data_IF_798869203807
#
_entry.id   IF_798869203807
#
_cell.length_a   1.000
_cell.length_b   1.000
_cell.length_c   1.000
_cell.angle_alpha   90.00
_cell.angle_beta   90.00
_cell.angle_gamma   90.00
#
_symmetry.space_group_name_H-M   'P 1'
#
loop_
_entity.id
_entity.type
_entity.pdbx_description
1 polymer ?
#
# COMPACT_ATOMS: atom_id res chain seq x y z
N UNK A 1 -22.58 -24.10 31.69
CA UNK A 1 -21.08 -23.26 31.84
C UNK A 1 -20.28 -23.77 31.42
N UNK A 2 -19.88 -24.56 32.30
CA UNK A 2 -18.44 -25.39 32.23
C UNK A 2 -17.63 -25.65 30.84
N UNK A 3 -18.35 -26.74 30.49
CA UNK A 3 -18.48 -27.46 29.09
C UNK A 3 -18.93 -26.30 27.89
N UNK A 4 -19.55 -25.19 28.11
CA UNK A 4 -19.09 -23.99 26.89
C UNK A 4 -18.65 -23.32 26.94
N UNK A 5 -17.49 -22.86 27.83
CA UNK A 5 -16.72 -22.69 28.21
C UNK A 5 -15.09 -23.22 27.36
N UNK A 6 -15.29 -24.33 27.72
CA UNK A 6 -14.74 -25.39 27.16
C UNK A 6 -14.67 -25.76 25.55
N UNK A 7 -15.28 -25.51 25.77
CA UNK A 7 -16.13 -25.75 24.00
C UNK A 7 -15.59 -24.50 23.00
N UNK A 8 -15.77 -23.09 23.62
CA UNK A 8 -15.32 -21.96 23.32
C UNK A 8 -13.76 -21.89 23.00
N UNK A 9 -13.13 -22.44 24.04
CA UNK A 9 -11.47 -22.16 24.51
C UNK A 9 -10.97 -22.77 23.15
N UNK A 10 -11.39 -24.26 23.29
CA UNK A 10 -11.47 -25.21 22.20
C UNK A 10 -11.29 -25.03 20.70
N UNK A 11 -12.49 -24.11 20.50
CA UNK A 11 -12.53 -23.92 18.99
C UNK A 11 -11.83 -22.51 18.58
N UNK A 12 -11.52 -21.26 19.85
CA UNK A 12 -10.33 -20.59 19.82
C UNK A 12 -8.82 -20.97 19.69
N UNK A 13 -8.52 -22.27 19.99
CA UNK A 13 -7.48 -22.99 19.84
C UNK A 13 -7.30 -23.25 18.11
N UNK A 14 -8.52 -23.88 17.94
CA UNK A 14 -8.50 -24.96 16.36
C UNK A 14 -8.46 -23.71 15.68
N UNK A 15 -8.71 -22.37 15.60
CA UNK A 15 -8.89 -21.36 15.08
C UNK A 15 -7.45 -20.57 14.70
N UNK A 16 -6.86 -20.48 16.02
CA UNK A 16 -5.26 -20.16 15.63
C UNK A 16 -4.21 -21.30 15.00
N UNK A 17 -4.56 -22.58 14.88
CA UNK A 17 -3.88 -23.65 14.22
C UNK A 17 -4.21 -23.59 12.79
N UNK A 18 -5.06 -22.71 12.39
CA UNK A 18 -5.33 -22.68 11.00
C UNK A 18 -4.02 -22.45 10.07
N UNK A 19 -3.35 -23.03 9.18
CA UNK A 19 -2.13 -22.87 8.38
C UNK A 19 -2.55 -21.53 7.37
N UNK A 20 -2.27 -20.61 7.58
CA UNK A 20 -2.04 -19.85 6.64
C UNK A 20 -1.38 -19.93 5.70
N UNK A 21 -2.35 -20.98 4.45
CA UNK A 21 -1.26 -20.83 2.73
C UNK A 21 -1.28 -19.59 2.44
N UNK A 22 0.30 -19.06 2.54
CA UNK A 22 0.81 -18.24 1.54
C UNK A 22 0.47 -18.30 0.43
N UNK A 23 -0.69 -17.24 -0.29
CA UNK A 23 -0.83 -17.27 -1.52
C UNK A 23 0.52 -15.86 -1.81
N UNK A 24 1.18 -16.79 -3.01
CA UNK A 24 2.40 -15.29 -3.32
C UNK A 24 1.58 -14.53 -4.80
N UNK A 25 0.84 -13.55 -4.23
CA UNK A 25 0.28 -12.49 -5.40
C UNK A 25 1.66 -11.73 -4.94
N UNK A 26 2.12 -11.39 -6.42
CA UNK A 26 3.22 -10.36 -6.74
C UNK A 26 2.59 -9.04 -6.44
N UNK A 27 2.17 -8.02 -5.77
CA UNK A 27 1.81 -6.63 -5.94
C UNK A 27 2.74 -5.75 -7.29
N UNK A 28 2.19 -5.07 -7.78
CA UNK A 28 3.25 -4.01 -8.73
C UNK A 28 4.06 -3.56 -7.62
N UNK A 29 5.34 -3.41 -8.19
CA UNK A 29 6.70 -3.25 -7.14
C UNK A 29 7.58 -2.06 -8.61
N UNK A 30 7.61 -0.37 -7.87
CA UNK A 30 8.12 0.38 -8.75
C UNK A 30 9.45 0.29 -8.37
N UNK A 31 10.48 0.08 -9.37
CA UNK A 31 11.87 0.54 -9.54
C UNK A 31 12.08 1.58 -9.03
N UNK A 32 10.91 2.93 -9.02
CA UNK A 32 11.77 4.31 -8.35
C UNK A 32 10.51 3.97 -6.99
N UNK A 33 10.65 3.23 -5.62
CA UNK A 33 10.14 3.21 -4.49
C UNK A 33 10.04 4.53 -3.69
N UNK A 34 11.39 5.37 -4.36
CA UNK A 34 11.38 6.81 -3.56
C UNK A 34 10.19 7.73 -4.31
N UNK A 35 9.77 7.80 -4.98
CA UNK A 35 8.96 8.38 -5.92
C UNK A 35 7.52 8.32 -5.83
N UNK A 36 7.29 6.95 -4.86
CA UNK A 36 5.99 6.79 -4.61
C UNK A 36 5.64 6.07 -2.63
N UNK A 37 6.11 7.17 -1.93
CA UNK A 37 6.40 6.43 -0.72
C UNK A 37 4.70 6.05 0.29
N UNK A 38 3.78 6.86 -0.59
CA UNK A 38 2.88 6.55 0.09
C UNK A 38 2.03 5.10 -0.44
N UNK A 39 3.07 4.73 -1.64
CA UNK A 39 2.86 2.74 -2.15
C UNK A 39 3.39 2.24 -1.00
N UNK A 40 4.66 2.80 -0.57
CA UNK A 40 5.60 1.90 0.08
C UNK A 40 4.99 1.58 1.67
N UNK A 41 4.82 2.65 2.58
CA UNK A 41 4.66 2.86 3.80
C UNK A 41 3.95 3.81 4.37
N UNK A 42 2.47 3.59 5.00
CA UNK A 42 1.87 4.63 5.73
C UNK A 42 2.61 5.48 5.84
N UNK A 43 3.43 5.11 6.70
CA UNK A 43 4.67 5.90 7.99
C UNK A 43 5.47 7.31 7.10
N UNK A 44 5.31 7.10 5.83
CA UNK A 44 6.32 8.14 5.01
C UNK A 44 5.28 9.09 4.79
N UNK A 45 3.82 8.95 5.26
CA UNK A 45 3.21 10.73 4.83
C UNK A 45 3.50 11.54 5.50
N UNK A 46 3.80 13.02 5.01
CA UNK A 46 4.50 14.05 5.50
C UNK A 46 6.24 13.43 5.98
N UNK A 47 6.78 12.51 5.50
CA UNK A 47 8.36 12.30 5.90
C UNK A 47 8.48 13.33 4.29
N UNK A 48 8.97 14.66 4.36
CA UNK A 48 10.01 15.54 3.81
C UNK A 48 9.87 16.51 3.75
N UNK A 49 10.80 17.62 2.67
CA UNK A 49 11.20 18.86 3.01
C UNK A 49 9.92 19.77 2.97
N UNK A 50 9.16 19.82 3.75
CA UNK A 50 7.77 20.92 3.00
C UNK A 50 6.61 21.14 3.71
N UNK A 51 5.69 21.71 3.08
CA UNK A 51 4.23 21.59 3.48
C UNK A 51 3.29 20.36 3.27
N UNK A 52 3.34 20.47 1.65
CA UNK A 52 2.67 19.21 0.86
C UNK A 52 3.70 18.68 0.01
N UNK A 53 3.28 17.22 -0.30
CA UNK A 53 3.87 17.16 -1.84
C UNK A 53 2.56 16.40 -2.47
N UNK A 54 3.03 16.48 -3.61
CA UNK A 54 2.20 15.95 -4.50
C UNK A 54 3.28 14.90 -5.74
N UNK A 55 2.72 14.00 -6.01
CA UNK A 55 3.67 13.14 -6.80
C UNK A 55 2.78 12.17 -7.70
N UNK A 56 3.25 12.10 -8.93
CA UNK A 56 3.01 11.57 -10.36
C UNK A 56 3.81 9.94 -10.52
N UNK A 57 3.17 9.18 -10.86
CA UNK A 57 4.31 8.44 -11.81
C UNK A 57 3.00 7.33 -12.27
N UNK A 58 3.62 7.27 -13.51
CA UNK A 58 3.74 6.53 -14.95
C UNK A 58 4.81 5.50 -15.09
N UNK A 59 4.46 4.11 -15.40
CA UNK A 59 5.17 3.10 -15.54
C UNK A 59 4.25 2.24 -17.16
N UNK A 60 5.43 2.14 -17.78
CA UNK A 60 4.26 1.21 -18.75
C UNK A 60 5.88 0.00 -18.89
N UNK A 61 5.46 -1.43 -19.65
CA UNK A 61 6.41 -1.99 -19.63
C UNK A 61 5.90 -3.26 -20.92
N UNK A 62 6.98 -3.70 -21.77
CA UNK A 62 6.76 -4.23 -22.84
C UNK A 62 5.73 -3.88 -23.75
N UNK A 63 5.59 -1.90 -24.00
CA UNK A 63 4.65 -1.55 -24.76
C UNK A 63 5.70 -1.80 -26.42
N UNK A 64 6.52 -2.21 -26.60
CA UNK A 64 7.42 -2.32 -27.56
C UNK A 64 7.01 -4.10 -28.32
N UNK A 65 6.41 -5.02 -27.60
CA UNK A 65 6.47 -6.80 -27.30
C UNK A 65 4.99 -7.17 -27.99
N UNK A 66 4.22 -6.31 -27.13
CA UNK A 66 2.98 -6.31 -27.21
C UNK A 66 1.67 -5.63 -26.84
N UNK A 67 0.51 -6.01 -27.95
CA UNK A 67 -0.12 -5.07 -28.62
C UNK A 67 -1.20 -4.43 -27.24
N UNK A 68 -1.28 -5.06 -25.91
CA UNK A 68 -1.81 -3.98 -24.74
C UNK A 68 -0.73 -4.63 -23.22
N UNK A 69 0.20 -3.04 -23.30
CA UNK A 69 1.21 -3.58 -22.41
C UNK A 69 1.15 -2.93 -20.80
N UNK A 70 1.77 -3.49 -20.27
CA UNK A 70 1.28 -3.51 -18.50
C UNK A 70 1.59 -1.84 -18.16
N UNK A 71 0.59 -1.28 -17.44
CA UNK A 71 0.45 0.00 -17.37
C UNK A 71 0.10 0.49 -15.72
N UNK A 72 1.28 0.83 -15.30
CA UNK A 72 0.66 1.34 -13.70
C UNK A 72 0.76 2.71 -13.85
N UNK A 73 0.21 3.54 -13.22
CA UNK A 73 -0.38 4.76 -12.67
C UNK A 73 -0.94 4.86 -11.24
N UNK A 74 0.24 5.74 -10.96
CA UNK A 74 0.37 5.95 -9.42
C UNK A 74 0.09 7.72 -8.81
N UNK A 75 -0.60 7.86 -8.38
CA UNK A 75 -0.90 9.66 -7.99
C UNK A 75 -1.18 9.81 -6.60
N UNK A 76 0.04 10.44 -5.76
CA UNK A 76 -0.57 10.67 -4.29
C UNK A 76 -0.20 12.23 -4.02
N UNK A 77 -0.97 12.97 -2.93
CA UNK A 77 -1.23 13.73 -1.91
C UNK A 77 -0.39 13.41 -0.36
N UNK A 78 -0.18 14.16 0.11
CA UNK A 78 0.24 14.63 1.43
C UNK A 78 0.93 16.02 2.15
N UNK A 79 0.39 16.19 2.94
CA UNK A 79 0.57 17.07 3.77
C UNK A 79 0.98 17.26 5.22
N UNK A 80 1.78 17.55 5.83
CA UNK A 80 2.69 17.47 7.49
C UNK A 80 1.61 18.81 7.82
N UNK A 81 0.97 18.94 8.76
CA UNK A 81 0.78 19.89 9.94
C UNK A 81 1.78 20.33 11.27
N UNK A 82 2.32 20.88 11.94
CA UNK A 82 3.19 21.17 12.77
C UNK A 82 2.24 20.96 14.22
N UNK A 83 2.59 20.10 14.64
CA UNK A 83 2.18 19.77 16.12
C UNK A 83 3.02 20.60 17.12
N UNK A 84 2.77 21.17 18.32
CA UNK A 84 3.86 22.26 19.02
C UNK A 84 4.90 21.17 19.44
N UNK A 85 5.98 21.40 20.22
CA UNK A 85 7.22 20.97 20.45
C UNK A 85 8.32 20.20 19.52
N UNK A 86 7.97 20.37 17.86
CA UNK A 86 8.17 19.64 17.48
C UNK A 86 7.80 18.48 16.90
N UNK A 87 6.34 17.99 17.18
CA UNK A 87 5.48 17.23 16.27
C UNK A 87 5.10 17.18 15.24
N UNK A 88 4.64 16.34 14.28
CA UNK A 88 4.06 16.37 13.16
C UNK A 88 3.15 16.07 13.08
N UNK A 89 1.93 15.96 12.94
CA UNK A 89 0.97 15.33 12.42
C UNK A 89 0.80 15.23 10.39
N UNK A 90 0.24 14.21 9.67
CA UNK A 90 0.46 14.07 8.73
C UNK A 90 -0.86 13.32 7.71
N UNK A 91 -1.10 13.48 6.98
CA UNK A 91 -2.31 12.93 6.01
C UNK A 91 -2.12 12.97 4.62
N UNK A 92 -2.46 12.54 4.08
CA UNK A 92 -2.08 12.12 2.60
C UNK A 92 -3.27 10.80 2.21
N UNK A 93 -3.54 10.88 0.72
CA UNK A 93 -4.12 10.14 -0.50
C UNK A 93 -3.33 9.38 -1.58
N UNK A 94 -3.50 8.43 -1.53
CA UNK A 94 -2.38 7.19 -2.50
C UNK A 94 -3.71 6.90 -3.21
N UNK A 95 -3.43 7.10 -4.93
CA UNK A 95 -4.49 6.30 -5.35
C UNK A 95 -3.07 5.40 -6.27
N UNK A 96 -3.76 4.07 -6.96
CA UNK A 96 -2.91 3.15 -7.85
C UNK A 96 -3.74 2.53 -8.67
N UNK A 97 -3.68 2.41 -9.85
CA UNK A 97 -4.66 2.07 -11.29
C UNK A 97 -3.22 1.26 -11.87
N UNK A 98 -3.56 -0.33 -11.65
CA UNK A 98 -2.98 -1.01 -12.87
C UNK A 98 -3.51 -1.89 -13.31
N UNK A 99 -3.16 -2.06 -14.84
CA UNK A 99 -3.88 -2.59 -16.22
C UNK A 99 -2.84 -3.83 -16.61
N UNK A 100 -2.66 -4.87 -16.28
CA UNK A 100 -2.49 -5.60 -16.35
C UNK A 100 -2.49 -6.86 -18.14
N UNK A 101 -1.82 -6.53 -19.10
CA UNK A 101 -1.80 -7.33 -20.24
C UNK A 101 -2.81 -7.61 -21.20
N UNK A 102 -2.93 -8.76 -22.02
CA UNK A 102 -3.83 -9.71 -22.65
C UNK A 102 -5.66 -9.21 -22.37
N UNK A 103 -5.72 -9.74 -20.99
CA UNK A 103 -6.44 -10.42 -20.27
C UNK A 103 -7.46 -8.44 -19.46
N UNK A 104 -6.90 -7.68 -19.78
CA UNK A 104 -7.43 -6.79 -19.65
C UNK A 104 -7.72 -6.50 -17.76
N UNK A 105 -6.65 -7.09 -16.84
CA UNK A 105 -6.95 -6.84 -16.01
C UNK A 105 -6.96 -5.46 -15.16
N UNK A 106 -7.82 -4.77 -14.70
CA UNK A 106 -7.87 -3.67 -13.84
C UNK A 106 -7.84 -3.46 -12.60
N UNK A 107 -6.98 -3.65 -12.14
CA UNK A 107 -6.91 -2.98 -10.40
C UNK A 107 -7.26 -1.70 -10.22
N UNK A 108 -7.72 -0.76 -9.35
CA UNK A 108 -8.03 0.74 -8.49
C UNK A 108 -7.94 0.32 -7.51
N UNK A 109 -7.35 0.94 -6.96
CA UNK A 109 -6.79 1.00 -5.15
C UNK A 109 -6.78 2.57 -5.04
N UNK A 110 -7.89 3.11 -4.25
CA UNK A 110 -7.45 4.48 -3.49
C UNK A 110 -7.16 4.08 -1.79
N UNK A 111 -6.27 5.00 -0.99
CA UNK A 111 -6.07 4.51 0.09
C UNK A 111 -5.74 6.32 0.86
N UNK A 112 -6.25 6.10 2.11
CA UNK A 112 -6.40 7.29 3.19
C UNK A 112 -5.01 7.16 3.99
N UNK A 113 -4.23 8.20 3.93
CA UNK A 113 -3.08 7.48 4.58
C UNK A 113 -2.86 8.61 6.02
N UNK A 114 -3.09 8.35 7.05
CA UNK A 114 -2.70 9.41 8.40
C UNK A 114 -1.38 8.47 9.10
N UNK A 115 -0.47 9.59 9.54
CA UNK A 115 0.76 9.40 10.32
C UNK A 115 1.20 10.22 11.29
N UNK A 116 2.06 10.06 12.35
CA UNK A 116 2.56 11.03 13.43
C UNK A 116 3.87 10.82 13.69
N UNK A 117 4.02 11.98 13.65
CA UNK A 117 5.80 12.15 13.72
C UNK A 117 5.91 13.12 15.17
N UNK A 118 6.80 11.50 15.82
CA UNK A 118 7.16 11.64 17.28
C UNK A 118 8.86 12.64 17.38
N UNK A 119 9.19 13.89 17.79
CA UNK A 119 10.60 13.99 18.13
C UNK A 119 10.88 13.82 19.42
N UNK A 120 11.76 12.82 18.85
CA UNK A 120 12.61 11.77 20.22
C UNK A 120 13.67 12.78 20.72
N UNK A 121 14.43 13.64 20.10
CA UNK A 121 15.50 14.23 20.33
C UNK A 121 15.79 15.16 19.39
N UNK A 122 15.95 16.50 20.24
CA UNK A 122 16.14 17.50 19.36
C UNK A 122 17.81 17.91 20.56
N UNK A 123 18.48 17.23 19.83
CA UNK A 123 19.97 17.74 20.91
C UNK A 123 20.59 18.85 20.03
N UNK A 124 20.42 20.03 21.06
CA UNK A 124 21.16 20.98 20.56
C UNK A 124 22.94 20.95 20.05
N UNK A 125 23.34 19.88 20.28
CA UNK A 125 24.96 19.49 20.04
C UNK A 125 25.23 18.42 18.75
N UNK A 126 24.21 17.90 18.56
CA UNK A 126 23.96 16.94 17.51
C UNK A 126 23.06 17.42 16.21
N UNK A 127 23.44 18.09 14.64
CA UNK A 127 22.87 18.45 14.00
C UNK A 127 21.92 17.56 13.37
N UNK A 128 21.33 16.57 13.88
CA UNK A 128 19.99 15.52 13.38
C UNK A 128 19.67 15.01 14.58
N UNK A 129 18.23 15.72 14.12
CA UNK A 129 16.81 15.13 14.77
C UNK A 129 16.58 14.11 14.18
N UNK A 130 16.32 13.44 15.69
CA UNK A 130 15.80 12.22 15.42
C UNK A 130 14.11 12.10 15.89
N UNK A 131 13.01 11.65 14.54
CA UNK A 131 11.86 11.12 14.36
C UNK A 131 11.18 10.24 14.87
N UNK A 132 10.51 9.53 15.58
CA UNK A 132 9.81 8.54 15.36
C UNK A 132 8.26 8.61 15.10
N UNK A 133 7.92 7.65 13.80
CA UNK A 133 6.66 7.70 13.10
C UNK A 133 6.20 6.84 12.54
N UNK A 134 4.93 7.11 13.19
CA UNK A 134 3.82 5.64 13.55
C UNK A 134 2.86 6.14 11.92
N UNK A 135 2.29 5.25 11.46
CA UNK A 135 1.27 5.41 10.35
C UNK A 135 0.42 4.37 10.09
N UNK A 136 -0.86 4.89 9.86
CA UNK A 136 -2.06 4.00 9.56
C UNK A 136 -2.57 4.59 7.83
N UNK A 137 -3.33 3.56 7.36
CA UNK A 137 -3.94 3.54 6.22
C UNK A 137 -4.80 2.50 6.29
N UNK A 138 -5.98 3.12 5.68
CA UNK A 138 -7.39 2.55 5.14
C UNK A 138 -7.40 2.68 3.64
N UNK A 139 -8.19 2.16 2.93
CA UNK A 139 -8.84 2.15 1.76
C UNK A 139 -9.27 1.13 0.86
N UNK A 140 -9.66 1.36 -0.32
CA UNK A 140 -10.64 0.54 -1.21
C UNK A 140 -9.86 0.08 -2.59
N UNK A 141 -10.19 -1.26 -2.77
CA UNK A 141 -9.45 -1.88 -3.79
C UNK A 141 -10.77 -2.35 -4.62
N UNK A 142 -10.86 -2.27 -6.00
CA UNK A 142 -11.37 -2.98 -6.95
C UNK A 142 -10.77 -3.56 -8.23
N UNK A 143 -10.94 -4.52 -8.11
CA UNK A 143 -10.22 -5.04 -9.35
C UNK A 143 -11.43 -5.91 -10.57
N UNK A 144 -10.90 -5.27 -11.64
CA UNK A 144 -12.11 -6.01 -12.50
C UNK A 144 -11.10 -6.35 -13.70
N UNK A 145 -11.87 -8.18 -13.72
CA UNK A 145 -11.43 -8.97 -14.88
C UNK A 145 -12.52 -8.89 -15.89
N UNK A 146 -11.45 -8.91 -17.43
CA UNK A 146 -12.96 -9.21 -18.47
C UNK A 146 -12.69 -10.29 -18.94
N UNK A 147 -13.41 -11.30 -18.90
CA UNK A 147 -13.25 -12.60 -19.14
C UNK A 147 -13.22 -12.75 -20.67
N UNK A 148 -13.99 -12.31 -21.45
CA UNK A 148 -14.29 -12.11 -22.56
C UNK A 148 -13.24 -12.09 -23.43
N UNK A 149 -11.82 -11.59 -23.06
CA UNK A 149 -10.57 -11.55 -24.26
C UNK A 149 -9.73 -12.94 -23.07
N UNK A 150 -10.13 -14.08 -22.31
CA UNK A 150 -9.67 -15.03 -21.44
C UNK A 150 -9.55 -16.22 -23.03
N UNK A 151 -8.52 -16.23 -23.57
CA UNK A 151 -8.20 -17.94 -24.41
C UNK A 151 -8.05 -18.43 -23.35
N UNK A 152 -9.11 -19.76 -23.12
CA UNK A 152 -8.56 -20.49 -22.19
C UNK A 152 -7.92 -22.08 -23.61
N UNK A 153 -6.50 -22.31 -23.22
CA UNK A 153 -6.10 -23.82 -24.17
C UNK A 153 -6.78 -24.67 -24.07
N UNK A 154 -8.06 -25.51 -24.47
CA UNK A 154 -8.57 -26.60 -23.72
C UNK A 154 -7.44 -27.42 -23.68
N UNK A 155 -7.22 -27.99 -22.82
CA UNK A 155 -5.52 -29.21 -22.68
C UNK A 155 -6.10 -30.56 -22.82
N UNK A 156 -6.57 -31.11 -23.90
CA UNK A 156 -7.15 -32.53 -23.91
C UNK A 156 -8.34 -33.26 -23.39
N UNK A 157 -8.57 -33.79 -23.97
CA UNK A 157 -9.64 -34.92 -24.01
C UNK A 157 -9.53 -36.22 -23.67
#
# INVERSE_FOLDING_TARGET
MKSTFTNLATLLIVLFWLPVQQLQAQDPHFSQFYAAPLQVNPAMTGVYNGQFRIALNYREQWGSVIDNPFRTLAASFDMRHRMGKGDYIAYGLSTLRDEAGPANYNRISGNLNLSYLKQLNSSRYRGSDQYLVAGLQGGFGQHGLDYSNLWFTEQYD
#
